data_IF_661589085174
#
_entry.id   IF_661589085174
#
_cell.length_a   1.000
_cell.length_b   1.000
_cell.length_c   1.000
_cell.angle_alpha   90.00
_cell.angle_beta   90.00
_cell.angle_gamma   90.00
#
_symmetry.space_group_name_H-M   'P 1'
#
loop_
_entity.id
_entity.type
_entity.pdbx_description
1 polymer ?
#
# COMPACT_ATOMS: atom_id res chain seq x y z
N UNK A 1 10.29 -12.52 12.95
CA UNK A 1 8.84 -12.76 12.81
C UNK A 1 8.63 -12.56 11.08
N UNK A 2 8.60 -13.85 10.15
CA UNK A 2 8.67 -13.64 8.78
C UNK A 2 8.02 -12.86 8.43
N UNK A 3 8.07 -12.36 7.15
CA UNK A 3 7.78 -11.10 6.43
C UNK A 3 6.76 -12.21 5.51
N UNK A 4 5.12 -11.83 5.60
CA UNK A 4 4.84 -12.61 4.65
C UNK A 4 4.68 -12.90 3.34
N UNK A 5 5.31 -11.46 3.15
CA UNK A 5 5.54 -11.00 1.62
C UNK A 5 6.69 -12.14 0.84
N UNK A 6 7.94 -11.96 1.51
CA UNK A 6 9.28 -11.77 0.97
C UNK A 6 10.41 -13.31 2.15
N UNK A 7 9.17 -13.41 3.25
CA UNK A 7 10.13 -14.73 4.47
C UNK A 7 10.97 -13.92 4.93
N UNK A 8 12.11 -13.26 4.91
CA UNK A 8 13.17 -12.78 5.58
C UNK A 8 12.40 -12.51 7.57
N UNK A 9 13.07 -12.96 7.93
CA UNK A 9 13.25 -12.60 9.30
C UNK A 9 13.52 -11.05 9.73
N UNK A 10 12.49 -10.11 9.86
CA UNK A 10 12.65 -9.21 10.37
C UNK A 10 11.72 -8.60 11.24
N UNK A 11 11.47 -7.34 11.30
CA UNK A 11 10.58 -6.16 11.68
C UNK A 11 9.68 -6.25 10.97
N UNK A 12 7.92 -6.46 11.50
CA UNK A 12 7.18 -6.87 10.45
C UNK A 12 6.28 -5.64 11.37
N UNK A 13 5.83 -4.71 10.14
CA UNK A 13 4.43 -3.37 10.33
C UNK A 13 2.98 -4.09 10.14
N UNK A 14 1.81 -4.16 10.80
CA UNK A 14 0.94 -4.33 10.99
C UNK A 14 0.01 -3.51 9.67
N UNK A 15 -0.65 -3.76 8.70
CA UNK A 15 -1.40 -3.16 7.86
C UNK A 15 -2.43 -3.63 7.14
N UNK A 16 -3.79 -2.99 7.57
CA UNK A 16 -5.10 -3.28 7.14
C UNK A 16 -5.41 -2.90 6.18
N UNK A 17 -5.55 -4.03 5.11
CA UNK A 17 -6.26 -3.32 3.57
C UNK A 17 -7.45 -4.06 3.45
N UNK A 18 -8.61 -3.65 2.76
CA UNK A 18 -10.07 -4.44 2.55
C UNK A 18 -10.27 -5.23 3.80
N UNK A 19 -9.96 -4.85 5.38
CA UNK A 19 -10.41 -5.63 6.01
C UNK A 19 -9.60 -6.89 6.01
N UNK A 20 -7.97 -7.50 5.47
CA UNK A 20 -7.30 -8.07 5.70
C UNK A 20 -6.25 -7.50 6.08
N UNK A 21 -5.62 -8.36 7.13
CA UNK A 21 -4.79 -7.65 8.14
C UNK A 21 -2.91 -8.65 7.39
N UNK A 22 -2.47 -7.99 6.99
CA UNK A 22 -0.96 -7.88 6.35
C UNK A 22 0.33 -7.45 7.33
N UNK A 23 1.57 -8.53 7.64
CA UNK A 23 2.65 -8.37 8.44
C UNK A 23 3.45 -8.04 7.45
N UNK A 24 3.85 -7.03 7.02
CA UNK A 24 5.30 -6.80 6.04
C UNK A 24 6.69 -6.13 6.64
N UNK A 25 7.32 -6.56 6.04
CA UNK A 25 8.55 -5.83 6.92
C UNK A 25 9.21 -4.48 5.71
N UNK A 26 9.75 -3.60 6.38
CA UNK A 26 10.22 -2.62 5.68
C UNK A 26 10.28 -2.10 4.29
N UNK A 27 11.19 -3.16 3.90
CA UNK A 27 11.77 -2.95 2.44
C UNK A 27 10.45 -3.56 1.48
N UNK A 28 9.48 -4.49 2.32
CA UNK A 28 8.07 -4.89 1.17
C UNK A 28 7.00 -3.74 1.27
N UNK A 29 6.88 -2.72 2.34
CA UNK A 29 6.41 -1.60 2.70
C UNK A 29 6.63 -0.41 1.18
N UNK A 30 8.13 -0.53 1.80
CA UNK A 30 8.93 0.70 0.36
C UNK A 30 8.02 0.14 -0.94
N UNK A 31 8.25 -1.39 -1.45
CA UNK A 31 8.21 -1.11 -2.54
C UNK A 31 6.16 -1.30 -2.72
N UNK A 32 6.04 -1.50 -1.61
CA UNK A 32 4.15 -1.32 -1.97
C UNK A 32 3.56 -0.35 -1.66
N UNK A 33 4.31 0.95 -1.24
CA UNK A 33 3.93 1.90 -1.25
C UNK A 33 4.66 2.86 -2.39
N UNK A 34 5.59 2.68 -2.78
CA UNK A 34 6.00 3.12 -4.53
C UNK A 34 4.90 2.45 -5.83
N UNK A 35 4.04 1.41 -5.66
CA UNK A 35 2.45 1.16 -6.28
C UNK A 35 2.37 1.92 -5.99
N UNK A 36 1.39 1.71 -4.63
CA UNK A 36 0.14 2.08 -4.47
C UNK A 36 0.26 3.77 -4.19
N UNK A 37 1.24 4.55 -4.25
CA UNK A 37 1.45 5.89 -4.38
C UNK A 37 0.39 6.46 -5.90
N UNK A 38 -0.77 6.67 -5.20
CA UNK A 38 -1.26 7.63 -6.35
C UNK A 38 -0.23 8.46 -6.75
N UNK A 39 -0.27 9.63 -7.77
CA UNK A 39 0.09 10.45 -8.37
C UNK A 39 -0.94 10.85 -7.90
N UNK A 40 -0.52 11.65 -6.72
CA UNK A 40 -1.98 12.67 -5.56
C UNK A 40 -1.92 13.72 -6.74
N UNK A 41 -2.73 13.60 -7.75
CA UNK A 41 -2.35 14.70 -8.98
C UNK A 41 -3.62 14.45 -10.43
N UNK A 42 -4.08 13.35 -10.24
CA UNK A 42 -4.30 13.45 -11.73
C UNK A 42 -5.61 12.54 -12.17
N UNK A 43 -6.66 12.14 -10.80
CA UNK A 43 -7.67 11.47 -10.82
C UNK A 43 -8.46 12.59 -10.17
N UNK A 44 -9.66 12.97 -11.05
CA UNK A 44 -11.13 13.19 -10.68
C UNK A 44 -11.27 14.84 -10.22
N UNK A 45 -10.78 16.13 -10.70
CA UNK A 45 -11.43 16.97 -10.51
C UNK A 45 -12.36 17.25 -12.15
N UNK A 46 -12.97 15.69 -12.28
CA UNK A 46 -13.11 16.07 -13.63
C UNK A 46 -14.38 15.28 -13.79
N UNK A 47 -15.40 14.55 -13.41
CA UNK A 47 -16.54 14.54 -12.64
C UNK A 47 -17.92 15.81 -13.38
N UNK A 48 -17.13 16.02 -14.31
CA UNK A 48 -18.62 17.03 -15.49
C UNK A 48 -19.58 17.74 -14.26
N UNK A 49 -19.01 18.96 -13.99
CA UNK A 49 -20.14 20.12 -14.02
C UNK A 49 -20.84 19.68 -15.41
N UNK A 50 -21.90 18.83 -15.49
CA UNK A 50 -22.70 19.05 -16.77
C UNK A 50 -24.23 19.78 -16.22
N UNK A 51 -24.43 21.09 -16.39
CA UNK A 51 -25.35 22.06 -16.93
C UNK A 51 -26.67 21.46 -16.02
#
# INVERSE_FOLDING_TARGET
MNCERCGVDATLTHRDVDGFAYYLCEACLIGWDAVRSPSVGARDEARSAAQ
#
